data_IF_260300816038
#
_entry.id   IF_260300816038
#
_cell.length_a   1.000
_cell.length_b   1.000
_cell.length_c   1.000
_cell.angle_alpha   90.00
_cell.angle_beta   90.00
_cell.angle_gamma   90.00
#
_symmetry.space_group_name_H-M   'P 1'
#
loop_
_entity.id
_entity.type
_entity.pdbx_description
1 polymer ?
#
# COMPACT_ATOMS: atom_id res chain seq x y z
N UNK A 1 8.47 -24.26 -1.79
CA UNK A 1 7.71 -22.93 -2.14
C UNK A 1 7.43 -22.66 -1.20
N UNK A 2 6.78 -21.11 -1.08
CA UNK A 2 5.75 -20.65 -0.27
C UNK A 2 4.18 -20.10 -1.45
N UNK A 3 3.76 -20.81 -1.00
CA UNK A 3 2.33 -20.53 -1.53
C UNK A 3 1.50 -19.19 -1.08
N UNK A 4 1.29 -18.51 -2.06
CA UNK A 4 0.69 -16.84 -1.72
C UNK A 4 -0.95 -16.44 -2.21
N UNK A 5 -1.54 -16.34 -0.84
CA UNK A 5 -2.94 -16.13 -0.54
C UNK A 5 -3.01 -14.65 -0.95
N UNK A 6 -4.43 -14.26 -1.36
CA UNK A 6 -4.89 -13.03 -1.37
C UNK A 6 -5.11 -12.83 0.31
N UNK A 7 -5.50 -11.14 0.39
CA UNK A 7 -5.96 -11.06 2.11
C UNK A 7 -7.37 -11.40 2.14
N UNK A 8 -8.41 -11.01 3.01
CA UNK A 8 -9.60 -11.13 3.09
C UNK A 8 -9.59 -9.65 2.40
N UNK A 9 -10.30 -9.41 1.54
CA UNK A 9 -10.69 -8.11 0.97
C UNK A 9 -11.97 -7.93 1.20
N UNK A 10 -12.37 -6.36 1.95
CA UNK A 10 -13.35 -5.95 2.41
C UNK A 10 -14.50 -5.80 1.16
N UNK A 11 -15.63 -6.11 1.38
CA UNK A 11 -16.84 -5.73 0.50
C UNK A 11 -16.76 -4.41 -0.06
N UNK A 12 -16.39 -3.27 0.95
CA UNK A 12 -16.48 -2.13 0.80
C UNK A 12 -15.26 -1.45 1.44
N UNK A 13 -14.31 -0.50 0.31
CA UNK A 13 -13.42 -0.10 0.86
C UNK A 13 -13.30 1.43 0.09
N UNK A 14 -12.82 2.19 0.21
CA UNK A 14 -12.15 3.84 -0.25
C UNK A 14 -10.87 4.04 -0.79
N UNK A 15 -10.51 4.90 -1.89
CA UNK A 15 -8.90 5.61 -2.17
C UNK A 15 -9.66 6.57 -2.89
N UNK A 16 -8.27 7.88 -2.74
CA UNK A 16 -8.41 8.73 -3.17
C UNK A 16 -7.81 8.96 -4.36
N UNK A 17 -8.43 9.74 -5.66
CA UNK A 17 -7.91 9.88 -6.98
C UNK A 17 -7.76 10.92 -7.31
N UNK A 18 -6.44 12.08 -7.19
CA UNK A 18 -5.84 13.03 -7.58
C UNK A 18 -5.49 13.39 -8.90
N UNK A 19 -6.35 13.96 -9.98
CA UNK A 19 -5.42 14.16 -11.42
C UNK A 19 -4.96 15.65 -11.26
N UNK A 20 -3.66 15.64 -11.12
CA UNK A 20 -2.83 16.61 -11.48
C UNK A 20 -2.21 17.25 -12.55
N UNK A 21 -2.58 18.04 -13.51
CA UNK A 21 -1.32 18.84 -14.29
C UNK A 21 -0.03 19.59 -14.06
N UNK A 22 1.12 19.13 -14.28
CA UNK A 22 2.43 19.50 -14.29
C UNK A 22 2.45 21.56 -14.92
N UNK A 23 2.66 22.52 -14.06
CA UNK A 23 2.51 23.42 -14.44
C UNK A 23 3.91 23.81 -15.46
N UNK A 24 5.22 22.83 -15.48
CA UNK A 24 6.18 23.04 -16.01
C UNK A 24 6.48 22.43 -16.99
N UNK A 25 5.63 21.12 -17.05
CA UNK A 25 5.69 20.51 -18.38
C UNK A 25 4.74 19.87 -19.16
N UNK A 26 3.53 20.62 -18.34
CA UNK A 26 1.77 20.24 -19.17
C UNK A 26 1.83 19.08 -18.95
N UNK A 27 2.30 17.77 -18.28
CA UNK A 27 1.98 16.57 -17.95
C UNK A 27 0.46 16.46 -17.75
N UNK A 28 0.00 15.41 -17.85
CA UNK A 28 -1.56 15.08 -16.99
C UNK A 28 -1.26 13.70 -16.60
N UNK A 29 -0.99 14.01 -14.84
CA UNK A 29 -1.45 12.28 -14.50
C UNK A 29 -2.03 12.32 -13.15
N UNK A 30 -2.42 10.98 -13.22
CA UNK A 30 -2.94 10.71 -11.75
C UNK A 30 -2.54 9.74 -10.73
N UNK A 31 -2.97 10.50 -9.18
CA UNK A 31 -2.66 9.71 -8.28
C UNK A 31 -3.36 9.32 -7.39
N UNK A 32 -3.11 7.90 -6.85
CA UNK A 32 -4.16 7.13 -6.23
C UNK A 32 -3.28 7.02 -4.68
N UNK A 33 -4.33 7.48 -3.72
CA UNK A 33 -3.98 7.31 -2.17
C UNK A 33 -4.78 7.08 -1.17
N UNK A 34 -4.63 6.39 0.01
CA UNK A 34 -5.41 5.62 0.83
C UNK A 34 -6.59 6.88 1.71
N UNK A 35 -7.79 6.52 1.28
CA UNK A 35 -8.69 7.25 2.12
C UNK A 35 -9.06 6.91 3.78
N UNK A 36 -8.56 7.51 4.11
CA UNK A 36 -8.84 6.66 5.60
C UNK A 36 -8.00 5.92 5.60
N UNK A 37 -8.58 4.76 6.79
CA UNK A 37 -7.58 3.47 7.38
C UNK A 37 -7.86 1.87 6.77
N UNK A 38 -8.84 2.38 5.62
CA UNK A 38 -9.46 1.21 4.63
C UNK A 38 -8.25 0.33 4.20
N UNK A 39 -7.53 0.46 3.28
CA UNK A 39 -6.13 0.03 2.93
C UNK A 39 -5.20 0.83 2.78
N UNK A 40 -4.04 -0.01 2.65
CA UNK A 40 -2.44 0.44 3.02
C UNK A 40 -2.02 0.17 1.65
N UNK A 41 -1.52 1.66 1.14
CA UNK A 41 -0.42 1.84 -0.64
C UNK A 41 0.66 1.39 0.00
N UNK A 42 1.15 0.27 -0.90
CA UNK A 42 2.75 -0.01 -1.15
C UNK A 42 3.14 -0.08 -2.16
N UNK A 43 4.54 0.65 -2.09
CA UNK A 43 5.30 0.53 -3.66
C UNK A 43 6.37 0.25 -3.41
N UNK A 44 6.39 -0.79 -4.51
CA UNK A 44 7.66 -2.24 -4.91
C UNK A 44 8.97 -0.89 -4.33
N UNK A 45 10.07 -1.60 -3.69
CA UNK A 45 11.61 -0.95 -3.43
C UNK A 45 12.24 -0.97 -4.88
N UNK A 46 12.51 0.10 -5.25
CA UNK A 46 13.17 0.95 -6.66
C UNK A 46 12.70 0.42 -7.90
N UNK A 47 10.67 0.23 -7.70
CA UNK A 47 10.23 -0.37 -8.67
C UNK A 47 9.00 0.84 -8.75
N UNK A 48 8.32 0.89 -9.89
CA UNK A 48 6.63 1.61 -9.98
C UNK A 48 5.61 0.69 -9.52
N UNK A 49 5.79 -0.52 -8.98
CA UNK A 49 4.65 -1.71 -8.93
C UNK A 49 4.16 -0.74 -7.81
N UNK A 50 2.78 -0.69 -7.44
CA UNK A 50 2.04 -0.38 -6.36
C UNK A 50 1.09 -1.78 -6.08
N UNK A 51 0.69 -2.33 -4.94
CA UNK A 51 -0.11 -3.33 -4.32
C UNK A 51 -0.40 -2.38 -2.92
N UNK A 52 -2.04 -3.20 -2.62
CA UNK A 52 -2.50 -2.54 -1.62
C UNK A 52 -2.96 -3.70 -0.77
N UNK A 53 -2.89 -3.18 0.35
CA UNK A 53 -2.90 -4.35 1.53
C UNK A 53 -4.40 -3.72 2.56
N UNK A 54 -5.74 -4.66 2.91
CA UNK A 54 -6.36 -4.15 3.37
C UNK A 54 -6.03 -3.82 5.22
N UNK A 55 -6.74 -2.90 5.61
CA UNK A 55 -6.47 -2.88 7.15
C UNK A 55 -6.63 -3.36 7.99
N UNK A 56 -7.79 -3.83 7.53
CA UNK A 56 -8.88 -4.95 8.47
C UNK A 56 -9.06 -6.60 7.96
N UNK A 57 -9.07 -7.61 8.89
CA UNK A 57 -9.78 -8.92 8.11
C UNK A 57 -8.21 -9.50 7.74
N UNK A 58 -8.52 -11.23 7.60
CA UNK A 58 -7.57 -12.32 7.84
C UNK A 58 -6.44 -11.70 6.73
N UNK A 59 -4.97 -11.56 7.25
CA UNK A 59 -4.08 -10.93 6.43
C UNK A 59 -4.21 -9.81 5.98
N UNK A 60 -5.02 -8.65 6.55
CA UNK A 60 -4.57 -7.29 6.81
C UNK A 60 -3.54 -6.70 7.31
N UNK A 61 -3.28 -5.68 7.67
CA UNK A 61 -2.24 -5.02 8.16
C UNK A 61 -2.61 -5.39 9.99
N UNK A 62 -3.82 -5.13 10.44
CA UNK A 62 -4.12 -5.39 11.47
C UNK A 62 -3.48 -6.52 12.31
N UNK A 63 -3.96 -7.87 11.35
CA UNK A 63 -3.81 -8.93 11.43
C UNK A 63 -2.31 -9.35 11.46
N UNK A 64 -1.74 -8.91 10.28
CA UNK A 64 0.00 -9.45 9.94
C UNK A 64 1.05 -8.55 11.16
N UNK A 65 0.01 -7.65 11.35
CA UNK A 65 1.49 -6.41 12.62
C UNK A 65 1.96 -7.66 14.02
N UNK A 66 0.07 -7.97 14.69
CA UNK A 66 0.24 -8.74 15.50
C UNK A 66 1.09 -10.28 15.63
N UNK A 67 1.11 -10.89 14.37
CA UNK A 67 1.78 -11.82 13.85
C UNK A 67 2.69 -11.65 13.34
N UNK A 68 3.58 -10.82 13.16
CA UNK A 68 4.59 -10.62 12.60
C UNK A 68 5.68 -10.27 13.99
N UNK A 69 5.24 -9.05 14.81
CA UNK A 69 5.65 -8.64 15.88
C UNK A 69 5.28 -9.06 17.00
N UNK A 70 6.07 -10.25 17.88
CA UNK A 70 5.61 -10.94 18.68
C UNK A 70 4.97 -10.00 19.67
N UNK A 71 6.16 -8.46 20.24
CA UNK A 71 5.75 -7.81 21.25
C UNK A 71 4.15 -7.15 20.69
N UNK A 72 3.38 -7.08 19.74
CA UNK A 72 2.35 -6.21 19.56
C UNK A 72 1.35 -6.78 19.59
N UNK A 73 0.34 -6.30 21.00
CA UNK A 73 -0.89 -6.39 20.91
C UNK A 73 -1.97 -6.23 20.12
N UNK A 74 -3.22 -6.49 19.85
CA UNK A 74 -4.12 -5.70 19.34
C UNK A 74 -4.84 -4.40 19.54
N UNK A 75 -4.42 -4.05 20.74
CA UNK A 75 -4.91 -2.77 21.23
C UNK A 75 -3.74 -1.82 21.60
N UNK A 76 -2.39 -2.12 21.13
CA UNK A 76 -1.48 -1.16 21.03
C UNK A 76 -0.97 -0.37 19.96
N UNK A 77 -0.92 1.08 20.31
CA UNK A 77 -0.28 1.91 19.58
C UNK A 77 0.69 1.34 18.90
N UNK A 78 0.53 1.51 17.39
CA UNK A 78 1.54 1.20 16.39
C UNK A 78 2.62 2.39 16.58
N UNK A 79 3.66 1.65 16.78
CA UNK A 79 4.28 2.74 16.83
C UNK A 79 5.57 3.10 14.92
N UNK A 80 6.20 3.94 15.25
CA UNK A 80 6.92 4.22 13.94
C UNK A 80 7.71 2.94 14.20
N UNK A 81 8.91 2.43 15.50
CA UNK A 81 9.35 1.69 15.17
C UNK A 81 8.57 0.16 15.05
N UNK A 82 7.75 0.28 15.54
CA UNK A 82 6.78 -1.20 14.60
C UNK A 82 6.78 -1.06 13.51
N UNK A 83 5.77 -0.19 12.92
CA UNK A 83 5.42 -0.14 11.77
C UNK A 83 6.87 -0.03 10.83
N UNK A 84 8.29 -0.16 11.35
CA UNK A 84 9.87 -0.44 10.36
C UNK A 84 10.08 -2.26 10.62
N UNK A 85 10.18 -2.64 11.85
CA UNK A 85 10.35 -3.67 11.97
C UNK A 85 8.99 -4.66 11.29
N UNK A 86 7.63 -4.08 11.19
CA UNK A 86 6.43 -4.65 10.16
C UNK A 86 6.69 -4.69 9.24
N UNK A 87 7.38 -3.79 8.26
CA UNK A 87 7.54 -3.89 7.00
C UNK A 87 9.13 -4.32 6.54
N UNK A 88 9.57 -4.72 6.98
CA UNK A 88 10.89 -5.44 7.07
C UNK A 88 10.36 -6.93 7.36
N UNK A 89 9.79 -7.79 8.23
CA UNK A 89 9.03 -9.03 8.38
C UNK A 89 8.14 -9.05 6.89
N UNK A 90 7.43 -8.20 6.47
CA UNK A 90 6.28 -8.49 5.48
C UNK A 90 6.86 -8.78 4.32
N UNK A 91 7.89 -8.28 4.16
CA UNK A 91 8.86 -8.66 2.87
C UNK A 91 9.31 -9.83 2.92
N UNK A 92 9.42 -10.68 3.77
CA UNK A 92 9.78 -12.16 3.72
C UNK A 92 8.82 -12.72 3.95
N UNK A 93 7.57 -12.75 3.61
CA UNK A 93 5.91 -13.12 3.72
C UNK A 93 5.77 -12.79 2.49
N UNK A 94 5.79 -11.56 2.25
CA UNK A 94 5.02 -11.54 0.44
C UNK A 94 5.17 -11.84 -0.62
N UNK A 95 4.99 -11.72 -1.63
CA UNK A 95 5.15 -12.15 -3.15
C UNK A 95 5.83 -11.23 -3.56
N UNK A 96 7.00 -11.21 -3.97
CA UNK A 96 8.01 -10.19 -4.89
C UNK A 96 7.18 -9.37 -6.09
N UNK A 97 7.52 -7.52 -6.49
CA UNK A 97 7.24 -7.31 -7.55
C UNK A 97 7.71 -7.99 -8.60
N UNK A 98 7.47 -7.28 -9.45
CA UNK A 98 8.16 -7.64 -10.89
C UNK A 98 9.15 -7.38 -11.06
N UNK A 99 9.90 -6.68 -10.50
CA UNK A 99 11.57 -6.23 -10.29
C UNK A 99 11.90 -7.04 -9.10
N UNK A 100 11.54 -8.47 -8.76
CA UNK A 100 11.86 -9.35 -7.74
C UNK A 100 12.05 -8.54 -6.47
N UNK A 101 11.88 -7.37 -6.07
CA UNK A 101 12.28 -7.03 -4.97
C UNK A 101 10.79 -6.58 -3.98
N UNK A 102 11.09 -6.85 -2.80
CA UNK A 102 9.51 -6.16 -1.87
C UNK A 102 9.25 -4.92 -1.74
N UNK A 103 7.78 -4.94 -1.10
CA UNK A 103 7.20 -3.47 -0.74
C UNK A 103 7.47 -2.63 0.56
N UNK A 104 7.31 -1.89 0.07
CA UNK A 104 7.45 -0.45 1.35
C UNK A 104 6.19 0.57 1.23
N UNK A 105 6.23 0.71 2.24
CA UNK A 105 4.96 1.39 2.36
C UNK A 105 5.43 2.85 1.69
N UNK A 106 4.50 3.13 0.82
CA UNK A 106 3.95 4.09 -0.18
C UNK A 106 4.13 5.71 0.21
N UNK A 107 4.95 6.29 0.18
CA UNK A 107 4.83 7.87 0.79
C UNK A 107 4.42 8.06 -0.77
N UNK A 108 3.59 9.15 -0.79
CA UNK A 108 2.86 9.82 -2.31
C UNK A 108 3.63 10.92 -2.15
N UNK A 109 4.72 11.43 -3.24
CA UNK A 109 5.09 12.10 -3.49
C UNK A 109 4.56 13.20 -4.26
N UNK A 110 3.92 14.25 -3.99
CA UNK A 110 3.36 15.31 -5.36
C UNK A 110 4.24 15.70 -6.11
N UNK A 111 4.48 15.54 -7.03
CA UNK A 111 5.94 15.77 -7.99
C UNK A 111 5.22 15.09 -9.38
N UNK A 112 5.62 15.77 -10.20
CA UNK A 112 5.41 15.80 -11.40
C UNK A 112 6.20 14.20 -12.11
N UNK A 113 5.46 12.94 -12.29
CA UNK A 113 6.47 11.60 -12.58
C UNK A 113 7.23 11.74 -14.04
N UNK A 114 7.23 13.14 -14.55
CA UNK A 114 7.96 13.04 -15.99
C UNK A 114 9.05 14.18 -15.31
N UNK A 115 9.27 15.33 -15.47
CA UNK A 115 9.97 16.04 -14.72
C UNK A 115 10.30 16.59 -13.40
N UNK A 116 9.73 16.26 -12.49
CA UNK A 116 9.92 15.66 -11.19
C UNK A 116 9.36 17.34 -10.26
N UNK A 117 8.97 17.89 -11.00
CA UNK A 117 8.50 19.83 -10.27
C UNK A 117 7.03 19.41 -9.69
N UNK A 118 7.11 20.08 -8.74
CA UNK A 118 6.09 20.04 -7.47
C UNK A 118 5.16 21.15 -8.10
N UNK A 119 5.77 22.35 -8.82
CA UNK A 119 4.05 22.94 -9.46
C UNK A 119 3.34 22.20 -10.23
N UNK A 120 2.45 21.63 -9.26
CA UNK A 120 1.08 21.05 -9.59
C UNK A 120 -0.40 22.10 -9.56
N UNK A 121 -0.68 21.60 -10.91
CA UNK A 121 -2.46 22.40 -10.18
C UNK A 121 -3.31 21.27 -10.45
N UNK A 122 -4.13 20.58 -9.42
CA UNK A 122 -5.04 19.98 -9.20
C UNK A 122 -5.98 19.88 -10.16
N UNK A 123 -6.53 19.08 -11.07
CA UNK A 123 -7.48 19.65 -11.95
C UNK A 123 -9.16 18.90 -11.80
N UNK A 124 -8.78 17.27 -11.03
CA UNK A 124 -10.04 16.91 -10.34
C UNK A 124 -9.33 16.39 -9.27
N UNK A 125 -10.74 15.56 -7.93
CA UNK A 125 -10.91 15.20 -7.12
C UNK A 125 -11.59 14.06 -6.57
N UNK A 126 -11.22 12.51 -6.76
CA UNK A 126 -12.57 11.93 -6.32
C UNK A 126 -12.23 11.18 -5.47
N UNK A 127 -13.35 10.25 -4.31
CA UNK A 127 -13.42 9.35 -3.71
C UNK A 127 -13.34 7.93 -4.58
N UNK A 128 -13.08 7.00 -5.26
CA UNK A 128 -13.18 6.39 -5.48
C UNK A 128 -13.24 4.57 -4.29
N UNK A 129 -14.89 4.34 -4.71
CA UNK A 129 -15.90 3.10 -3.96
C UNK A 129 -15.16 2.11 -4.67
N UNK A 130 -14.75 0.72 -3.72
CA UNK A 130 -14.27 -0.20 -4.70
C UNK A 130 -13.45 -0.21 -5.89
N UNK A 131 -12.70 0.22 -6.02
CA UNK A 131 -11.98 0.37 -7.50
C UNK A 131 -10.97 -0.79 -8.09
N UNK A 132 -10.99 -1.59 -9.52
CA UNK A 132 -9.98 -2.57 -9.18
C UNK A 132 -8.53 -2.59 -8.39
N UNK A 133 -8.25 -3.04 -7.60
CA UNK A 133 -6.40 -2.74 -6.82
C UNK A 133 -6.09 -4.21 -6.96
N UNK A 134 -4.92 -3.86 -7.07
CA UNK A 134 -3.89 -5.31 -7.11
C UNK A 134 -3.00 -5.57 -5.66
N UNK A 135 -4.27 -6.62 -5.18
CA UNK A 135 -3.99 -6.65 -3.85
C UNK A 135 -1.88 -7.50 -3.59
N UNK A 136 -1.46 -7.07 -2.41
CA UNK A 136 -0.82 -7.82 -1.74
C UNK A 136 -0.62 -9.29 -1.91
N UNK A 137 -0.32 -10.06 -2.42
CA UNK A 137 -0.21 -11.59 -1.53
C UNK A 137 0.45 -11.81 -0.73
N UNK A 138 0.43 -12.47 0.34
CA UNK A 138 1.13 -13.12 2.16
C UNK A 138 1.34 -14.70 2.04
N UNK A 139 1.95 -15.21 2.06
CA UNK A 139 2.23 -16.53 2.70
C UNK A 139 0.75 -17.06 3.34
N UNK A 140 0.31 -18.23 2.43
CA UNK A 140 -0.79 -18.59 2.97
C UNK A 140 -1.20 -19.29 4.47
N UNK A 141 0.23 -19.50 4.82
CA UNK A 141 0.73 -20.16 6.04
C UNK A 141 0.43 -19.09 6.79
N UNK A 142 0.86 -17.67 6.92
CA UNK A 142 0.98 -16.86 7.95
C UNK A 142 -0.64 -16.17 8.03
N UNK A 143 -1.09 -15.85 6.39
CA UNK A 143 -2.79 -15.39 6.28
C UNK A 143 -3.76 -16.58 7.69
N UNK A 144 -3.04 -18.11 7.23
CA UNK A 144 -4.18 -18.81 7.95
C UNK A 144 -3.48 -18.97 9.42
N UNK A 145 -2.53 -18.72 9.64
CA UNK A 145 -2.47 -18.62 11.61
C UNK A 145 -3.12 -17.89 12.38
#
# INVERSE_FOLDING_TARGET
MINYCEPEIPEIYWINSLTYKCENCGNVFELTFTNGYDVIKLKEINGDEIRWLPTYGKGGYLDLITKLIPEHSKDDVITMIESKKFIKELKKYSEKGSNGQGFDFSIARHECINCKSKELKILDEKVLMKPKLTWLKISCELKNR
#
